data_IF_863233817277
#
_entry.id   IF_863233817277
#
_cell.length_a   1.000
_cell.length_b   1.000
_cell.length_c   1.000
_cell.angle_alpha   90.00
_cell.angle_beta   90.00
_cell.angle_gamma   90.00
#
_symmetry.space_group_name_H-M   'P 1'
#
loop_
_entity.id
_entity.type
_entity.pdbx_description
1 polymer ?
#
# COMPACT_ATOMS: atom_id res chain seq x y z
N UNK A 1 15.42 -21.54 1.15
CA UNK A 1 15.13 -20.71 2.30
C UNK A 1 14.24 -19.92 1.06
N UNK A 2 14.62 -19.06 -0.32
CA UNK A 2 14.52 -18.38 -1.03
C UNK A 2 12.59 -18.65 -1.43
N UNK A 3 12.67 -19.77 -2.01
CA UNK A 3 11.58 -20.55 -2.39
C UNK A 3 10.38 -19.92 -1.31
N UNK A 4 10.19 -20.47 -0.62
CA UNK A 4 9.75 -20.55 0.96
C UNK A 4 9.33 -19.05 1.29
N UNK A 5 9.57 -18.31 1.47
CA UNK A 5 9.79 -17.10 1.71
C UNK A 5 8.95 -16.33 0.39
N UNK A 6 8.86 -16.72 -0.95
CA UNK A 6 8.57 -16.32 -2.09
C UNK A 6 6.81 -16.84 -2.11
N UNK A 7 6.91 -18.05 -1.92
CA UNK A 7 5.40 -19.01 -1.62
C UNK A 7 4.49 -18.03 -0.71
N UNK A 8 4.91 -18.06 0.61
CA UNK A 8 4.18 -17.72 1.83
C UNK A 8 3.60 -16.54 1.48
N UNK A 9 4.70 -15.08 0.74
CA UNK A 9 4.37 -13.90 0.30
C UNK A 9 3.37 -14.07 -1.06
N UNK A 10 3.34 -14.93 -1.93
CA UNK A 10 2.21 -14.79 -3.02
C UNK A 10 1.08 -15.50 -2.31
N UNK A 11 0.90 -16.21 -1.47
CA UNK A 11 -0.41 -16.67 -0.78
C UNK A 11 -0.91 -15.63 0.51
N UNK A 12 0.19 -15.31 0.97
CA UNK A 12 -1.16 -14.13 1.97
C UNK A 12 -1.71 -12.92 1.22
N UNK A 13 -0.44 -12.46 -0.63
CA UNK A 13 -1.60 -11.79 -0.97
C UNK A 13 -2.66 -12.17 -1.64
N UNK A 14 -2.42 -13.37 -2.08
CA UNK A 14 -3.67 -14.10 -2.33
C UNK A 14 -4.66 -14.21 -1.19
N UNK A 15 -4.63 -14.09 -0.01
CA UNK A 15 -5.21 -14.83 1.22
C UNK A 15 -5.82 -12.52 1.18
N UNK A 16 -5.37 -12.06 1.43
CA UNK A 16 -5.61 -10.62 1.73
C UNK A 16 -6.60 -10.22 0.11
N UNK A 17 -6.29 -10.43 -0.84
CA UNK A 17 -7.45 -9.90 -1.99
C UNK A 17 -8.62 -11.27 -1.92
N UNK A 18 -8.41 -12.22 -1.39
CA UNK A 18 -10.21 -12.99 -0.92
C UNK A 18 -10.66 -12.17 0.66
N UNK A 19 -9.67 -11.39 1.53
CA UNK A 19 -10.45 -10.44 2.27
C UNK A 19 -10.65 -9.17 2.25
N UNK A 20 -10.10 -8.72 0.85
CA UNK A 20 -11.12 -7.94 0.24
C UNK A 20 -12.24 -7.71 -0.46
N UNK A 21 -12.43 -9.48 -0.76
CA UNK A 21 -13.00 -9.58 -1.98
C UNK A 21 -14.38 -10.34 -1.19
N UNK A 22 -14.02 -10.91 0.40
CA UNK A 22 -15.42 -11.57 1.14
C UNK A 22 -16.52 -11.46 0.68
N UNK A 23 -17.36 -9.73 0.73
CA UNK A 23 -18.64 -9.69 0.55
C UNK A 23 -19.34 -10.15 -0.82
N UNK A 24 -18.48 -10.59 -1.60
CA UNK A 24 -19.05 -10.96 -3.06
C UNK A 24 -19.29 -12.08 -3.25
N UNK A 25 -18.67 -13.09 -2.27
CA UNK A 25 -18.65 -14.57 -1.79
C UNK A 25 -19.50 -15.08 -0.60
N UNK A 26 -19.15 -14.31 0.24
CA UNK A 26 -19.61 -15.24 1.87
C UNK A 26 -20.55 -14.53 2.12
N UNK A 27 -22.03 -15.38 2.56
CA UNK A 27 -23.36 -15.35 3.16
C UNK A 27 -22.83 -15.14 4.77
N UNK A 28 -22.76 -14.45 5.18
CA UNK A 28 -22.64 -13.61 6.51
C UNK A 28 -23.57 -14.21 7.27
N UNK A 29 -25.05 -14.59 6.93
CA UNK A 29 -26.10 -15.34 7.60
C UNK A 29 -25.35 -17.12 8.06
N UNK A 30 -24.75 -17.35 6.44
CA UNK A 30 -25.02 -18.70 6.53
C UNK A 30 -23.58 -19.36 7.30
N UNK A 31 -22.50 -18.36 7.92
CA UNK A 31 -21.42 -17.86 8.60
C UNK A 31 -21.53 -18.17 10.76
N UNK A 32 -23.06 -17.78 10.62
CA UNK A 32 -23.08 -17.53 11.74
C UNK A 32 -22.75 -16.50 12.38
N UNK A 33 -22.22 -15.43 11.58
CA UNK A 33 -21.65 -14.06 11.71
C UNK A 33 -23.11 -13.46 11.64
N UNK A 34 -23.47 -12.95 13.39
CA UNK A 34 -25.09 -12.58 13.53
C UNK A 34 -25.16 -11.07 13.15
N UNK A 35 -24.35 -10.37 12.72
CA UNK A 35 -24.00 -8.90 12.39
C UNK A 35 -23.14 -8.78 11.39
N UNK A 36 -23.14 -7.74 10.49
CA UNK A 36 -21.97 -7.21 9.22
C UNK A 36 -20.78 -6.58 9.77
N UNK A 37 -20.92 -6.36 11.24
CA UNK A 37 -19.92 -5.78 11.87
C UNK A 37 -18.91 -7.20 12.53
N UNK A 38 -19.53 -8.24 12.56
CA UNK A 38 -18.75 -9.44 13.15
C UNK A 38 -17.87 -9.95 12.18
N UNK A 39 -18.06 -9.59 10.91
CA UNK A 39 -17.56 -9.96 9.37
C UNK A 39 -16.71 -9.36 9.49
N UNK A 40 -16.80 -8.16 9.32
CA UNK A 40 -15.66 -6.97 9.28
C UNK A 40 -14.57 -6.78 10.26
N UNK A 41 -14.94 -7.19 11.24
CA UNK A 41 -13.94 -7.05 12.84
C UNK A 41 -12.97 -8.52 12.24
N UNK A 42 -13.31 -9.76 11.98
CA UNK A 42 -12.73 -10.51 11.53
C UNK A 42 -11.89 -10.58 10.28
N UNK A 43 -12.46 -10.31 9.31
CA UNK A 43 -11.48 -9.43 8.47
C UNK A 43 -10.36 -8.67 8.27
N UNK A 44 -10.82 -7.80 9.82
CA UNK A 44 -9.95 -6.32 10.12
C UNK A 44 -8.72 -7.24 10.61
N UNK A 45 -8.80 -8.26 11.41
CA UNK A 45 -8.30 -9.33 12.44
C UNK A 45 -7.04 -9.89 11.41
N UNK A 46 -7.69 -10.54 10.78
CA UNK A 46 -6.97 -11.42 9.17
C UNK A 46 -5.88 -10.58 8.99
N UNK A 47 -6.56 -9.17 8.45
CA UNK A 47 -6.16 -8.39 7.93
C UNK A 47 -4.56 -8.12 8.71
N UNK A 48 -4.69 -7.61 9.71
CA UNK A 48 -3.57 -7.28 11.24
C UNK A 48 -2.22 -8.82 10.80
N UNK A 49 -3.15 -9.97 10.96
CA UNK A 49 -2.26 -11.21 11.12
C UNK A 49 -1.40 -10.80 9.42
N UNK A 50 -2.26 -10.99 8.35
CA UNK A 50 -1.47 -10.95 7.32
C UNK A 50 -0.25 -9.65 7.16
N UNK A 51 -0.34 -8.06 7.71
CA UNK A 51 0.36 -7.25 7.59
C UNK A 51 1.42 -7.71 8.75
N UNK A 52 1.53 -8.09 9.62
CA UNK A 52 2.45 -8.63 10.52
C UNK A 52 3.57 -9.89 9.59
N UNK A 53 2.56 -10.43 9.21
CA UNK A 53 3.62 -11.79 8.48
C UNK A 53 4.41 -11.27 7.56
N UNK A 54 3.59 -10.29 6.76
CA UNK A 54 4.62 -9.67 5.66
C UNK A 54 5.71 -8.84 6.47
N UNK A 55 5.36 -8.16 7.63
CA UNK A 55 5.91 -7.85 7.74
C UNK A 55 7.52 -8.49 8.56
N UNK A 56 7.05 -9.40 9.02
CA UNK A 56 7.82 -10.79 9.37
C UNK A 56 8.75 -11.37 8.23
N UNK A 57 8.60 -11.50 7.05
CA UNK A 57 9.20 -11.96 6.15
C UNK A 57 9.78 -10.82 5.61
N UNK A 58 10.12 -9.54 5.53
CA UNK A 58 11.09 -8.55 5.43
C UNK A 58 12.30 -9.04 5.78
N UNK A 59 13.09 -9.48 5.42
CA UNK A 59 14.59 -9.99 5.99
C UNK A 59 15.20 -9.22 6.58
N UNK A 60 15.50 -9.33 8.43
CA UNK A 60 16.56 -8.16 8.35
C UNK A 60 17.86 -7.61 7.84
N UNK A 61 18.23 -8.58 7.01
CA UNK A 61 19.32 -8.25 5.77
C UNK A 61 18.81 -7.36 4.91
N UNK A 62 17.56 -7.04 4.45
CA UNK A 62 17.21 -5.63 3.87
C UNK A 62 17.13 -4.44 4.90
N UNK A 63 17.35 -4.35 6.10
CA UNK A 63 17.78 -3.62 7.16
C UNK A 63 18.68 -3.28 7.71
N UNK A 64 19.61 -2.71 6.62
CA UNK A 64 20.61 -2.07 7.21
C UNK A 64 20.53 -0.64 8.33
N UNK A 65 21.04 -0.64 8.97
CA UNK A 65 21.02 0.74 9.87
C UNK A 65 20.43 2.04 9.37
N UNK A 66 21.79 2.15 8.00
CA UNK A 66 20.81 3.60 7.17
C UNK A 66 19.97 3.30 6.58
N UNK A 67 19.71 1.94 5.75
CA UNK A 67 17.94 2.24 5.45
C UNK A 67 17.29 2.52 5.94
N UNK A 68 17.37 1.93 7.16
CA UNK A 68 16.22 2.17 8.27
C UNK A 68 15.88 3.94 8.51
N UNK A 69 16.81 4.34 8.21
CA UNK A 69 16.90 5.87 8.37
C UNK A 69 16.47 6.52 7.20
N UNK A 70 16.47 6.17 6.26
CA UNK A 70 15.80 6.26 5.14
C UNK A 70 14.58 5.99 4.65
N UNK A 71 14.19 5.09 5.67
CA UNK A 71 12.44 4.40 5.47
C UNK A 71 12.01 5.45 6.75
N UNK A 72 12.62 5.66 7.71
CA UNK A 72 11.90 6.62 9.20
C UNK A 72 11.32 7.98 8.21
N UNK A 73 13.00 8.32 7.56
CA UNK A 73 12.26 9.69 7.45
C UNK A 73 11.11 9.89 6.11
N UNK A 74 11.21 8.84 5.25
CA UNK A 74 10.09 8.53 4.39
C UNK A 74 8.64 8.22 4.72
N UNK A 75 9.11 7.51 5.91
CA UNK A 75 7.60 7.05 6.37
C UNK A 75 7.01 8.63 7.07
N UNK A 76 8.17 9.31 7.79
CA UNK A 76 8.14 10.60 8.54
C UNK A 76 6.84 11.90 7.03
N UNK A 77 7.54 11.44 5.93
CA UNK A 77 7.26 12.67 5.20
C UNK A 77 5.82 12.40 5.18
N UNK A 78 5.71 11.00 4.27
CA UNK A 78 4.50 10.13 3.92
C UNK A 78 3.61 10.45 4.49
N UNK A 79 3.61 10.02 6.12
CA UNK A 79 2.88 10.31 7.47
C UNK A 79 2.28 11.65 6.86
N UNK A 80 3.10 12.66 7.40
CA UNK A 80 2.57 13.71 7.32
C UNK A 80 1.81 14.36 6.29
N UNK A 81 2.30 14.04 5.16
CA UNK A 81 1.40 14.59 3.65
C UNK A 81 -0.16 13.71 4.20
N UNK A 82 -0.42 12.72 4.27
CA UNK A 82 -1.42 11.86 4.72
C UNK A 82 -2.40 13.13 5.46
N UNK A 83 -1.55 13.62 6.44
CA UNK A 83 -2.37 14.32 7.36
C UNK A 83 -3.15 15.87 6.64
N UNK A 84 -2.19 16.31 5.74
CA UNK A 84 -2.62 17.26 4.77
C UNK A 84 -3.46 17.04 4.00
N UNK A 85 -4.03 15.72 3.62
CA UNK A 85 -4.74 15.49 2.85
C UNK A 85 -6.25 14.85 3.83
N UNK A 86 -5.87 14.46 4.85
CA UNK A 86 -7.10 14.48 5.91
C UNK A 86 -8.52 15.71 5.95
N UNK A 87 -9.68 14.97 5.63
CA UNK A 87 -10.93 15.71 4.85
C UNK A 87 -11.25 16.69 4.00
N UNK A 88 -9.80 16.76 3.16
CA UNK A 88 -10.10 17.16 1.97
C UNK A 88 -10.42 16.23 0.74
N UNK A 89 -11.39 16.14 -0.07
CA UNK A 89 -12.10 15.42 -0.70
C UNK A 89 -11.34 15.01 -1.81
N UNK A 90 -10.50 14.16 -2.17
CA UNK A 90 -9.61 13.36 -2.74
C UNK A 90 -8.09 13.89 -2.71
N UNK A 91 -7.75 14.93 -2.15
CA UNK A 91 -6.54 15.60 -2.01
C UNK A 91 -5.67 14.70 -0.95
N UNK A 92 -5.40 13.64 -1.66
CA UNK A 92 -4.17 12.73 -0.77
C UNK A 92 -2.56 12.95 -1.56
N UNK A 93 -1.63 13.82 -1.50
CA UNK A 93 -0.96 13.79 -1.74
C UNK A 93 0.68 12.62 -1.26
N UNK A 94 -0.31 12.05 -0.33
CA UNK A 94 1.12 10.66 0.14
C UNK A 94 1.33 9.58 -0.92
N UNK A 95 0.51 9.83 -2.14
CA UNK A 95 0.53 8.74 -3.00
C UNK A 95 1.57 8.57 -4.32
N UNK A 96 1.92 10.26 -4.40
CA UNK A 96 3.06 10.53 -5.47
C UNK A 96 4.41 9.82 -4.63
N UNK A 97 4.61 10.02 -3.48
CA UNK A 97 5.82 9.65 -2.72
C UNK A 97 6.09 8.47 -2.47
N UNK A 98 4.86 7.60 -2.01
CA UNK A 98 5.01 6.17 -2.03
C UNK A 98 5.39 5.58 -3.63
N UNK A 99 5.14 6.03 -4.32
CA UNK A 99 4.92 5.46 -5.75
C UNK A 99 6.72 6.03 -6.13
N UNK A 100 6.71 7.67 -6.06
CA UNK A 100 8.32 7.47 -6.33
C UNK A 100 9.52 6.70 -5.23
N UNK A 101 8.93 6.66 -4.26
CA UNK A 101 10.09 6.04 -3.21
C UNK A 101 10.27 4.29 -3.86
N UNK A 102 9.29 3.77 -3.90
CA UNK A 102 9.26 2.73 -3.84
C UNK A 102 10.33 2.10 -5.47
N UNK A 103 10.14 2.99 -6.47
CA UNK A 103 10.62 3.04 -7.65
C UNK A 103 11.88 3.35 -7.51
N UNK A 104 12.86 4.18 -6.37
CA UNK A 104 13.76 4.61 -6.34
C UNK A 104 14.77 3.47 -5.34
N UNK A 105 13.65 2.94 -4.48
CA UNK A 105 14.37 2.04 -3.42
C UNK A 105 14.00 0.49 -3.52
N UNK A 106 13.07 0.37 -4.34
CA UNK A 106 12.73 -0.80 -4.69
C UNK A 106 11.19 -0.97 -4.14
N UNK A 107 10.44 -2.29 -5.18
CA UNK A 107 9.39 -3.02 -4.20
C UNK A 107 9.15 -3.07 -2.91
N UNK A 108 10.05 -4.07 -2.26
CA UNK A 108 9.93 -4.41 -1.09
C UNK A 108 10.04 -3.18 -0.28
N UNK A 109 11.47 -2.40 -0.39
CA UNK A 109 11.19 -1.38 0.91
C UNK A 109 10.40 -0.59 0.81
N UNK A 110 9.62 -0.18 -0.70
CA UNK A 110 8.47 0.71 -1.16
C UNK A 110 7.49 0.41 -0.05
N UNK A 111 7.00 -0.97 0.01
CA UNK A 111 5.98 -1.63 0.47
C UNK A 111 5.77 -1.57 2.22
N UNK A 112 7.44 -1.73 2.84
CA UNK A 112 7.77 -1.55 4.31
C UNK A 112 7.15 0.41 4.34
N UNK A 113 7.80 1.17 3.33
CA UNK A 113 7.68 2.74 3.49
C UNK A 113 6.03 2.55 3.49
N UNK A 114 5.04 2.10 3.02
CA UNK A 114 3.98 2.30 2.97
C UNK A 114 2.96 2.02 3.72
N UNK A 115 3.64 0.73 4.26
CA UNK A 115 2.85 0.10 5.57
C UNK A 115 3.28 1.06 6.27
N UNK A 116 4.42 1.41 6.93
CA UNK A 116 4.68 1.89 7.83
C UNK A 116 4.25 3.59 8.04
N UNK A 117 4.00 3.92 7.08
CA UNK A 117 3.46 5.25 6.99
C UNK A 117 1.91 5.34 7.35
N UNK A 118 1.29 4.18 6.71
CA UNK A 118 -0.06 4.26 7.28
C UNK A 118 -0.15 4.03 8.90
N UNK A 119 0.21 3.21 8.93
CA UNK A 119 0.09 2.40 10.73
C UNK A 119 0.67 3.94 11.24
N UNK A 120 1.76 4.52 11.10
CA UNK A 120 1.74 5.79 11.64
C UNK A 120 1.07 7.28 11.96
N UNK A 121 0.82 7.30 10.46
CA UNK A 121 0.24 8.57 10.36
C UNK A 121 -1.49 8.08 11.25
N UNK A 122 -1.99 6.46 11.38
CA UNK A 122 -3.17 6.43 11.90
C UNK A 122 -2.78 6.51 13.20
N UNK A 123 -1.53 5.70 14.02
CA UNK A 123 -1.28 6.25 15.44
C UNK A 123 -1.48 7.40 15.75
N UNK A 124 -1.29 8.53 15.14
CA UNK A 124 -1.11 10.29 14.96
C UNK A 124 -2.67 11.01 15.14
N UNK A 125 -3.74 10.15 14.42
CA UNK A 125 -4.68 11.06 13.55
C UNK A 125 -5.77 10.15 14.96
N UNK A 126 -5.67 9.29 15.30
CA UNK A 126 -6.76 8.18 16.04
C UNK A 126 -7.10 7.44 15.20
N UNK A 127 -7.10 7.74 13.62
CA UNK A 127 -7.60 6.43 12.73
C UNK A 127 -7.32 5.00 12.77
N UNK A 128 -7.41 4.48 13.42
CA UNK A 128 -7.87 3.50 14.37
C UNK A 128 -9.01 2.78 14.03
N UNK A 129 -8.80 1.67 13.10
CA UNK A 129 -10.28 0.93 12.86
C UNK A 129 -10.04 -0.49 12.11
N UNK A 130 -11.17 -0.81 11.71
CA UNK A 130 -11.01 -2.19 11.08
C UNK A 130 -10.92 -1.90 9.25
N UNK A 131 -10.86 -0.53 8.82
CA UNK A 131 -10.49 -0.38 7.89
C UNK A 131 -8.70 -0.41 7.82
N UNK A 132 -7.94 0.13 8.77
CA UNK A 132 -6.66 0.00 9.22
C UNK A 132 -5.65 -0.72 8.06
N UNK A 133 -6.28 -2.04 8.48
CA UNK A 133 -4.68 -3.64 7.79
C UNK A 133 -5.00 -3.61 5.96
N UNK A 134 -6.75 -2.96 6.08
CA UNK A 134 -6.66 -3.15 4.27
C UNK A 134 -5.83 -1.59 3.90
N UNK A 135 -6.00 -0.53 4.26
CA UNK A 135 -5.11 0.43 3.92
C UNK A 135 -3.76 -0.11 4.03
N UNK A 136 -3.26 -0.25 4.51
CA UNK A 136 -1.72 -0.93 4.50
C UNK A 136 -1.72 -1.15 4.07
N UNK A 137 -2.08 -2.70 3.40
CA UNK A 137 -2.25 -3.86 2.69
C UNK A 137 -2.25 -3.11 0.95
N UNK A 138 -3.30 -2.27 1.10
CA UNK A 138 -3.43 -1.85 -0.40
C UNK A 138 -2.27 -1.40 -0.47
N UNK A 139 -1.74 0.03 0.48
CA UNK A 139 -0.73 1.03 0.43
C UNK A 139 0.75 0.05 -0.19
N UNK A 140 0.64 -1.11 0.49
CA UNK A 140 1.79 -1.84 0.40
C UNK A 140 1.71 -2.63 -0.96
N UNK A 141 0.41 -2.96 -1.60
CA UNK A 141 0.38 -3.40 -3.07
C UNK A 141 0.82 -1.89 -4.04
N UNK A 142 0.31 -0.91 -3.80
CA UNK A 142 0.38 -0.02 -4.87
C UNK A 142 1.88 0.07 -4.83
N UNK A 143 2.90 0.51 -3.95
CA UNK A 143 4.14 0.43 -3.36
C UNK A 143 5.12 -0.60 -4.40
N UNK A 144 4.56 -2.08 -4.11
CA UNK A 144 5.37 -3.44 -4.72
C UNK A 144 4.62 -3.49 -6.69
N UNK A 145 3.71 -2.75 -6.69
CA UNK A 145 3.11 -2.79 -7.96
C UNK A 145 3.90 -1.83 -9.18
N UNK A 146 4.59 -0.98 -8.79
CA UNK A 146 5.43 -0.20 -9.47
C UNK A 146 6.71 -1.11 -10.12
N UNK A 147 6.91 -2.08 -9.65
CA UNK A 147 7.72 -3.21 -10.29
C UNK A 147 7.72 -3.72 -11.86
N UNK A 148 5.96 -3.55 -12.05
CA UNK A 148 5.92 -3.68 -13.26
C UNK A 148 6.24 -3.16 -14.00
N UNK A 149 6.32 -1.33 -14.09
CA UNK A 149 7.29 -0.55 -14.86
C UNK A 149 9.00 -0.64 -15.03
N UNK A 150 9.30 -1.08 -16.59
CA UNK A 150 11.03 -1.34 -17.03
C UNK A 150 11.23 -0.59 -15.85
N UNK A 151 12.60 -1.01 -15.97
CA UNK A 151 13.69 -0.30 -15.25
C UNK A 151 14.70 0.58 -16.56
N UNK A 152 14.76 0.20 -17.99
CA UNK A 152 15.30 0.59 -18.71
C UNK A 152 14.96 1.41 -19.84
N UNK A 153 14.29 2.66 -19.45
CA UNK A 153 13.40 3.39 -19.70
C UNK A 153 14.01 5.22 -20.13
N UNK A 154 13.66 5.79 -20.82
CA UNK A 154 14.30 7.29 -21.11
C UNK A 154 13.13 7.89 -19.69
N UNK A 155 13.70 8.99 -19.51
CA UNK A 155 13.02 9.61 -18.14
C UNK A 155 11.43 9.87 -18.93
N UNK A 156 11.44 10.73 -19.88
CA UNK A 156 10.16 11.40 -20.44
C UNK A 156 9.27 10.27 -20.30
N UNK A 157 9.62 8.64 -20.60
CA UNK A 157 8.38 7.66 -20.83
C UNK A 157 8.34 6.91 -19.28
N UNK A 158 9.37 7.01 -18.43
CA UNK A 158 9.31 6.68 -17.61
C UNK A 158 8.47 7.76 -16.37
N UNK A 159 8.48 8.61 -16.43
CA UNK A 159 7.54 9.62 -16.21
C UNK A 159 6.01 9.24 -16.51
N UNK A 160 5.89 9.20 -17.24
CA UNK A 160 4.36 8.97 -18.29
C UNK A 160 3.99 7.74 -17.80
N UNK A 161 5.02 7.09 -17.64
CA UNK A 161 4.38 5.68 -16.76
C UNK A 161 3.99 5.45 -15.53
N UNK A 162 5.04 6.13 -14.72
CA UNK A 162 4.51 6.55 -13.55
C UNK A 162 3.06 7.49 -13.12
N UNK A 163 3.24 8.27 -14.11
CA UNK A 163 1.98 9.09 -14.00
C UNK A 163 0.81 8.07 -13.98
N UNK A 164 0.87 7.37 -15.25
CA UNK A 164 -0.42 6.52 -15.17
C UNK A 164 -0.53 5.66 -14.69
N UNK A 165 0.63 4.88 -13.78
CA UNK A 165 0.38 4.32 -12.96
C UNK A 165 -0.38 4.45 -11.53
N UNK A 166 0.19 5.99 -11.01
CA UNK A 166 -0.13 7.05 -10.12
C UNK A 166 -2.36 6.95 -10.77
N UNK A 167 -2.30 7.39 -11.38
CA UNK A 167 -3.86 7.40 -11.82
C UNK A 167 -4.55 5.26 -11.49
N UNK A 168 -3.73 5.05 -11.88
CA UNK A 168 -4.65 3.06 -11.75
C UNK A 168 -4.32 3.38 -10.35
N UNK A 169 -3.35 3.77 -10.09
CA UNK A 169 -3.18 3.29 -8.60
C UNK A 169 -3.98 3.88 -7.47
N UNK A 170 -4.24 5.29 -7.74
CA UNK A 170 -5.22 6.18 -6.99
C UNK A 170 -6.95 5.33 -7.25
N UNK A 171 -7.29 5.07 -8.83
CA UNK A 171 -8.46 4.25 -8.47
C UNK A 171 -8.67 2.90 -7.58
N UNK A 172 -7.72 2.30 -8.12
CA UNK A 172 -7.58 0.70 -7.90
C UNK A 172 -7.57 1.08 -5.97
N UNK A 173 -7.46 1.50 -5.05
CA UNK A 173 -7.54 2.12 -3.78
C UNK A 173 -8.38 2.47 -3.45
N UNK A 174 -8.90 3.40 -4.23
CA UNK A 174 -10.61 3.68 -3.99
C UNK A 174 -11.63 2.62 -4.08
N UNK A 175 -11.46 1.80 -5.16
CA UNK A 175 -12.18 0.53 -5.76
C UNK A 175 -12.16 -0.62 -4.21
N UNK A 176 -10.70 -0.59 -3.92
CA UNK A 176 -10.33 -1.79 -2.56
C UNK A 176 -10.93 -1.40 -1.33
N UNK A 177 -11.06 -0.22 -1.00
CA UNK A 177 -11.24 0.57 0.20
C UNK A 177 -13.08 0.26 0.20
N UNK A 178 -13.33 0.97 -0.87
CA UNK A 178 -14.86 1.21 -0.98
C UNK A 178 -15.63 -0.46 -0.99
N UNK A 179 -14.61 -1.87 -1.32
CA UNK A 179 -15.34 -3.16 -1.79
C UNK A 179 -15.62 -3.49 -0.03
N UNK A 180 -14.17 -3.27 0.68
CA UNK A 180 -14.67 -3.36 2.08
C UNK A 180 -15.14 -3.17 2.89
N UNK A 181 -15.70 -2.00 2.90
CA UNK A 181 -16.53 -0.31 3.33
C UNK A 181 -17.94 -1.19 2.99
N UNK A 182 -18.10 -1.25 1.95
CA UNK A 182 -19.70 -1.28 1.04
C UNK A 182 -20.75 -1.83 2.00
N UNK A 183 -20.39 -3.31 2.39
CA UNK A 183 -21.02 -3.65 3.39
C UNK A 183 -21.81 -2.82 4.77
N UNK A 184 -20.76 -1.65 4.96
CA UNK A 184 -20.74 -1.26 6.46
C UNK A 184 -21.83 0.61 6.04
N UNK A 185 -21.58 0.63 4.58
CA UNK A 185 -21.95 2.34 5.01
C UNK A 185 -23.56 2.22 4.33
N UNK A 186 -23.85 0.93 3.74
CA UNK A 186 -25.27 1.30 2.97
C UNK A 186 -26.44 0.44 3.60
N UNK A 187 -26.04 -0.10 5.03
CA UNK A 187 -27.39 -1.25 5.25
C UNK A 187 -27.91 -2.29 4.68
N UNK A 188 -28.49 -3.05 4.76
CA UNK A 188 -29.28 -3.69 4.04
C UNK A 188 -30.58 -3.20 3.46
N UNK A 189 -30.82 -2.04 3.43
CA UNK A 189 -32.07 -1.61 2.90
C UNK A 189 -32.33 -0.83 1.33
N UNK A 190 -31.11 -0.37 1.00
CA UNK A 190 -31.06 -0.14 -0.44
C UNK A 190 -30.80 -0.88 -1.76
N UNK A 191 -31.35 -0.35 -3.04
CA UNK A 191 -30.77 -0.84 -4.44
C UNK A 191 -29.01 -0.96 -4.27
N UNK A 192 -28.56 -0.40 -3.64
CA UNK A 192 -26.85 -0.13 -3.69
C UNK A 192 -26.37 -1.06 -2.85
N UNK A 193 -27.00 -1.88 -1.80
CA UNK A 193 -27.26 -2.52 -0.65
C UNK A 193 -26.36 -3.78 -0.67
N UNK A 194 -25.39 -4.43 -0.31
CA UNK A 194 -24.67 -6.05 0.00
C UNK A 194 -25.78 -6.59 -0.02
N UNK A 195 -26.21 -7.20 -0.53
CA UNK A 195 -27.17 -8.70 -0.53
C UNK A 195 -26.63 -10.04 0.32
N UNK A 196 -26.48 -10.16 1.35
CA UNK A 196 -26.19 -11.51 1.55
C UNK A 196 -26.75 -12.93 1.18
N UNK A 197 -26.07 -13.78 0.70
CA UNK A 197 -26.32 -14.95 -0.33
C UNK A 197 -26.88 -14.90 -1.96
N UNK A 198 -26.80 -13.09 -2.11
CA UNK A 198 -27.03 -13.11 -3.68
C UNK A 198 -26.10 -13.68 -4.23
N UNK A 199 -26.05 -14.25 -5.81
CA UNK A 199 -24.97 -14.39 -6.96
C UNK A 199 -23.96 -12.83 -6.89
N UNK A 200 -22.59 -14.22 -7.09
CA UNK A 200 -21.08 -13.32 -6.90
C UNK A 200 -21.55 -12.02 -8.38
N UNK A 201 -22.11 -12.14 -9.38
CA UNK A 201 -22.74 -10.81 -10.26
C UNK A 201 -23.82 -10.11 -10.17
N UNK A 202 -24.57 -10.09 -9.28
CA UNK A 202 -25.41 -9.46 -8.53
C UNK A 202 -24.40 -8.54 -7.41
N UNK A 203 -23.99 -9.20 -6.84
CA UNK A 203 -23.43 -8.20 -5.44
C UNK A 203 -22.05 -7.35 -6.42
N UNK A 204 -21.38 -7.84 -7.23
CA UNK A 204 -20.60 -7.21 -8.22
C UNK A 204 -21.09 -6.18 -8.52
N UNK A 205 -22.79 -6.35 -9.55
CA UNK A 205 -23.06 -5.05 -10.07
C UNK A 205 -23.32 -4.23 -9.01
N UNK A 206 -24.11 -4.36 -8.00
CA UNK A 206 -24.58 -3.28 -6.78
C UNK A 206 -22.92 -2.83 -6.22
N UNK A 207 -21.97 -3.52 -6.12
CA UNK A 207 -21.16 -2.58 -5.95
C UNK A 207 -20.35 -1.58 -6.84
N UNK A 208 -20.26 -1.93 -7.89
CA UNK A 208 -19.93 -0.68 -9.28
C UNK A 208 -20.76 0.32 -9.17
N UNK A 209 -21.93 0.02 -8.73
CA UNK A 209 -23.08 1.17 -9.09
C UNK A 209 -23.12 1.79 -7.84
N UNK A 210 -22.27 1.61 -6.88
CA UNK A 210 -22.54 1.90 -5.54
C UNK A 210 -21.05 2.93 -5.52
N UNK A 211 -19.81 2.19 -5.91
CA UNK A 211 -18.58 2.97 -6.58
C UNK A 211 -18.89 3.95 -7.40
N UNK A 212 -19.05 3.87 -8.19
CA UNK A 212 -18.91 4.93 -9.54
C UNK A 212 -20.06 6.21 -8.92
N UNK A 213 -21.31 5.66 -8.31
CA UNK A 213 -22.59 7.04 -7.60
C UNK A 213 -21.45 7.75 -6.67
N UNK A 214 -20.71 6.68 -5.50
CA UNK A 214 -19.93 8.16 -4.58
C UNK A 214 -18.82 8.21 -4.20
N UNK A 215 -17.85 7.60 -5.43
CA UNK A 215 -16.31 7.19 -5.16
C UNK A 215 -15.96 8.29 -5.92
N UNK A 216 -16.54 8.48 -7.21
CA UNK A 216 -15.85 9.33 -7.84
C UNK A 216 -15.08 10.48 -7.82
N UNK A 217 -15.99 11.25 -6.83
CA UNK A 217 -15.61 12.79 -6.21
C UNK A 217 -14.33 12.62 -5.82
N UNK A 218 -13.77 11.50 -4.59
CA UNK A 218 -12.91 11.14 -3.95
C UNK A 218 -11.37 10.72 -4.93
N UNK A 219 -11.71 9.53 -6.31
CA UNK A 219 -11.21 9.21 -6.84
C UNK A 219 -10.37 9.80 -7.75
N UNK A 220 -11.18 10.90 -7.95
CA UNK A 220 -10.92 11.63 -9.54
C UNK A 220 -9.73 12.56 -9.06
N UNK A 221 -9.97 13.24 -7.85
CA UNK A 221 -9.18 14.60 -7.12
C UNK A 221 -7.79 13.60 -6.71
N UNK A 222 -7.72 12.28 -6.22
CA UNK A 222 -6.42 11.83 -5.75
C UNK A 222 -5.84 11.18 -6.94
N UNK A 223 -6.23 11.23 -8.02
CA UNK A 223 -6.06 10.69 -9.52
C UNK A 223 -4.93 11.65 -10.05
N UNK A 224 -5.45 12.96 -10.25
CA UNK A 224 -5.19 14.01 -10.61
C UNK A 224 -3.64 14.69 -9.66
N UNK A 225 -4.26 14.69 -8.98
CA UNK A 225 -2.91 15.04 -7.57
C UNK A 225 -1.97 14.25 -7.80
N UNK A 226 -1.94 13.08 -7.28
CA UNK A 226 -0.79 12.19 -7.65
C UNK A 226 -0.37 12.67 -9.15
N UNK A 227 -0.93 12.89 -10.02
CA UNK A 227 -0.40 12.64 -11.33
C UNK A 227 0.25 13.56 -11.10
N UNK A 228 -0.20 14.84 -11.09
CA UNK A 228 0.51 16.44 -11.15
C UNK A 228 1.79 16.05 -10.49
N UNK A 229 1.79 15.67 -8.84
CA UNK A 229 3.01 15.75 -8.42
C UNK A 229 3.78 14.85 -8.80
N UNK A 230 3.87 13.84 -9.64
CA UNK A 230 4.26 12.79 -10.49
C UNK A 230 5.40 13.73 -11.45
N UNK A 231 4.16 13.94 -11.93
CA UNK A 231 5.24 15.13 -13.41
C UNK A 231 5.95 16.17 -13.07
N UNK A 232 5.45 17.28 -12.26
CA UNK A 232 6.44 18.15 -11.53
C UNK A 232 7.33 17.61 -10.79
N UNK A 233 7.83 16.56 -9.87
CA UNK A 233 8.87 16.60 -8.97
C UNK A 233 9.38 14.76 -8.86
N UNK A 234 9.02 14.50 -10.03
CA UNK A 234 9.62 12.75 -10.19
C UNK A 234 11.22 13.18 -10.39
N UNK A 235 11.53 13.93 -11.04
CA UNK A 235 12.85 14.37 -11.99
C UNK A 235 14.22 14.76 -10.06
N UNK A 236 13.51 15.45 -9.73
CA UNK A 236 14.21 16.06 -8.02
C UNK A 236 14.00 15.10 -7.37
N UNK A 237 12.79 14.15 -7.09
CA UNK A 237 12.89 13.30 -6.09
C UNK A 237 13.70 11.63 -6.46
N UNK A 238 13.46 11.33 -7.63
CA UNK A 238 14.03 10.41 -7.97
C UNK A 238 15.68 10.45 -8.06
N UNK A 239 15.87 11.43 -8.28
CA UNK A 239 17.58 11.91 -8.94
C UNK A 239 18.15 11.70 -6.87
N UNK A 240 16.98 12.72 -5.96
CA UNK A 240 17.78 12.80 -4.67
C UNK A 240 17.18 11.73 -4.01
N UNK A 241 16.98 10.38 -4.22
CA UNK A 241 16.91 9.11 -3.45
C UNK A 241 17.69 8.23 -4.35
N UNK A 242 17.65 8.20 -5.53
CA UNK A 242 18.40 7.03 -6.07
C UNK A 242 20.05 7.53 -5.63
N UNK A 243 20.48 9.09 -5.43
CA UNK A 243 21.78 9.59 -4.76
C UNK A 243 21.64 9.15 -3.20
N UNK A 244 20.80 9.19 -2.26
CA UNK A 244 20.98 8.95 -1.40
C UNK A 244 20.87 7.36 -0.82
N UNK A 245 20.40 6.45 -1.87
CA UNK A 245 20.58 4.92 -1.76
C UNK A 245 22.12 4.88 -2.34
N UNK A 246 22.54 5.05 -3.19
CA UNK A 246 24.03 5.11 -3.67
C UNK A 246 25.28 5.60 -2.95
N UNK A 247 25.22 6.78 -2.02
CA UNK A 247 25.86 7.05 -0.80
C UNK A 247 25.84 5.74 0.37
N UNK A 248 24.70 5.19 0.84
CA UNK A 248 24.76 4.81 1.86
C UNK A 248 25.61 3.13 1.70
N UNK A 249 25.16 2.71 -0.20
CA UNK A 249 25.73 1.63 -0.14
C UNK A 249 26.92 1.87 -0.74
N UNK A 250 27.77 2.81 -1.05
CA UNK A 250 29.38 3.01 -0.63
C UNK A 250 29.46 3.37 0.67
N UNK A 251 28.51 3.56 1.52
CA UNK A 251 29.33 3.37 3.04
C UNK A 251 29.59 2.04 3.36
N UNK A 252 27.89 1.03 3.08
CA UNK A 252 28.37 -0.15 3.63
C UNK A 252 29.25 -0.88 3.13
N UNK A 253 30.09 -0.90 2.08
CA UNK A 253 31.27 -1.91 1.35
C UNK A 253 32.59 -1.37 2.12
N UNK A 254 32.68 0.00 2.14
CA UNK A 254 33.85 0.59 2.81
C UNK A 254 34.06 0.13 4.48
N UNK A 255 32.69 -0.03 5.38
CA UNK A 255 32.71 -0.68 6.58
C UNK A 255 32.75 -1.79 6.26
N UNK A 256 32.40 -3.02 5.39
CA UNK A 256 32.89 -4.24 5.62
C UNK A 256 33.90 -4.56 5.09
N UNK A 257 34.45 -3.60 4.14
CA UNK A 257 36.17 -4.03 3.88
C UNK A 257 36.87 -3.97 5.49
N UNK A 258 37.24 -2.52 6.10
CA UNK A 258 37.38 -2.47 6.98
C UNK A 258 37.68 -2.86 8.04
N UNK A 259 36.09 -3.51 8.56
CA UNK A 259 35.82 -4.44 9.72
C UNK A 259 36.63 -5.40 9.45
N UNK A 260 36.81 -6.55 7.83
CA UNK A 260 37.65 -7.07 7.42
C UNK A 260 38.96 -7.17 7.59
N UNK A 261 39.56 -5.97 7.09
CA UNK A 261 41.41 -5.22 7.39
C UNK A 261 41.74 -5.38 8.78
N UNK A 262 40.21 -4.76 9.41
CA UNK A 262 40.87 -5.31 11.53
C UNK A 262 41.17 -6.97 12.15
N UNK A 263 39.95 -7.67 11.18
CA UNK A 263 39.94 -9.24 11.63
C UNK A 263 41.33 -9.75 11.10
N UNK A 264 41.60 -9.31 9.93
CA UNK A 264 43.12 -10.05 9.40
C UNK A 264 44.43 -9.08 10.14
N UNK A 265 44.09 -7.89 10.78
CA UNK A 265 45.44 -7.70 11.36
C UNK A 265 45.68 -7.94 13.31
N UNK A 266 44.22 -8.78 13.41
CA UNK A 266 44.46 -9.13 14.76
C UNK A 266 44.20 -10.84 14.59
N UNK A 267 44.42 -11.17 13.78
CA UNK A 267 44.80 -13.01 13.27
C UNK A 267 46.18 -12.55 13.13
#
# INVERSE_FOLDING_TARGET
MRLASTSLFTLINLFGLFLFTWPLFLNTESLGLATLNQATWLAALFGIISVAIITLQINAKLLDSKIVAIVAVLVALISALRLLGAGAVGIEPMWFLIILAARALGPQIGFVIALLAILVSSLITGGIGPWLPFQALAAGWIAAGVSVIPKKLSFQLERALLMAYGVFAALLFGALMDLQLWPWLLGSDTQLSYLPGASVIENLSRFLTFHFATALSWDLPRAIVTASLIFISAKSVLAALKRAKSRLDTVAVWRAANELAREQKVA
#
